data_IF_928362126340
#
_entry.id   IF_928362126340
#
_cell.length_a   1.000
_cell.length_b   1.000
_cell.length_c   1.000
_cell.angle_alpha   90.00
_cell.angle_beta   90.00
_cell.angle_gamma   90.00
#
_symmetry.space_group_name_H-M   'P 1'
#
loop_
_entity.id
_entity.type
_entity.pdbx_description
1 polymer ?
#
# COMPACT_ATOMS: atom_id res chain seq x y z
N UNK A 1 -13.49 64.94 -30.58
CA UNK A 1 -13.80 63.32 -30.75
C UNK A 1 -13.51 62.47 -29.42
N UNK A 2 -14.75 61.81 -29.33
CA UNK A 2 -14.44 60.76 -27.75
C UNK A 2 -13.41 59.75 -27.87
N UNK A 3 -12.56 59.21 -27.45
CA UNK A 3 -11.11 58.11 -27.22
C UNK A 3 -12.22 57.17 -26.68
N UNK A 4 -12.28 55.88 -27.45
CA UNK A 4 -12.73 54.92 -26.76
C UNK A 4 -11.69 53.71 -25.83
N UNK A 5 -11.72 53.88 -25.15
CA UNK A 5 -11.07 52.43 -24.12
C UNK A 5 -11.54 51.31 -24.25
N UNK A 6 -10.89 50.72 -25.09
CA UNK A 6 -11.07 49.42 -25.39
C UNK A 6 -10.34 48.85 -23.99
N UNK A 7 -10.86 48.50 -23.14
CA UNK A 7 -10.44 47.55 -21.98
C UNK A 7 -10.35 46.45 -22.60
N UNK A 8 -9.17 45.42 -22.69
CA UNK A 8 -8.97 43.95 -22.96
C UNK A 8 -8.52 43.71 -21.69
N UNK A 9 -10.07 43.07 -21.11
CA UNK A 9 -10.52 41.93 -19.93
C UNK A 9 -9.97 40.16 -20.40
N UNK A 10 -8.43 40.00 -20.73
CA UNK A 10 -8.29 38.56 -21.16
C UNK A 10 -8.29 37.89 -19.88
N UNK A 11 -9.41 37.55 -19.69
CA UNK A 11 -9.81 36.32 -18.41
C UNK A 11 -9.22 34.98 -18.79
N UNK A 12 -7.87 35.23 -18.26
CA UNK A 12 -6.83 34.11 -18.50
C UNK A 12 -7.45 32.96 -17.87
N UNK A 13 -8.68 32.25 -17.89
CA UNK A 13 -9.42 30.84 -17.27
C UNK A 13 -7.85 29.64 -17.69
N UNK A 14 -7.22 30.21 -16.86
CA UNK A 14 -5.86 28.98 -16.94
C UNK A 14 -7.09 27.74 -16.40
N UNK A 15 -7.20 26.84 -17.22
CA UNK A 15 -7.35 25.50 -16.79
C UNK A 15 -7.34 24.83 -15.29
N UNK A 16 -9.13 24.85 -14.73
CA UNK A 16 -9.18 23.93 -13.85
C UNK A 16 -9.19 22.53 -14.35
N UNK A 17 -8.25 22.20 -14.74
CA UNK A 17 -7.91 21.08 -15.41
C UNK A 17 -8.08 19.66 -13.88
N UNK A 18 -9.02 19.16 -13.58
CA UNK A 18 -9.03 18.63 -12.66
C UNK A 18 -7.63 17.54 -12.76
N UNK A 19 -6.27 17.65 -11.66
CA UNK A 19 -5.77 17.47 -11.33
C UNK A 19 -5.81 15.92 -10.33
N UNK A 20 -6.11 15.09 -10.78
CA UNK A 20 -6.32 13.68 -10.78
C UNK A 20 -4.92 13.57 -10.58
N UNK A 21 -3.94 14.01 -10.07
CA UNK A 21 -2.59 12.91 -9.58
C UNK A 21 -2.93 12.01 -8.87
N UNK A 22 -2.53 11.01 -9.42
CA UNK A 22 -2.46 9.69 -9.14
C UNK A 22 -1.62 9.49 -8.01
N UNK A 23 -2.60 9.14 -7.18
CA UNK A 23 -2.32 9.30 -5.62
C UNK A 23 -1.16 8.12 -5.49
N UNK A 24 0.39 8.24 -5.16
CA UNK A 24 1.57 7.37 -4.79
C UNK A 24 1.33 6.68 -3.73
N UNK A 25 0.23 5.33 -3.87
CA UNK A 25 0.49 3.87 -2.58
C UNK A 25 1.89 3.56 -2.80
N UNK A 26 1.89 3.76 -0.97
CA UNK A 26 3.35 3.65 -1.18
C UNK A 26 3.31 1.72 0.24
N UNK A 27 3.43 1.02 -0.61
CA UNK A 27 3.43 -0.57 0.05
C UNK A 27 4.31 -1.02 0.39
N UNK A 28 4.15 -1.58 1.64
CA UNK A 28 4.90 -2.52 2.76
C UNK A 28 4.77 -3.53 2.15
N UNK A 29 5.51 -5.09 1.65
CA UNK A 29 5.34 -6.14 1.62
C UNK A 29 6.35 -7.21 2.82
N UNK A 30 6.30 -7.72 3.85
CA UNK A 30 6.58 -8.39 4.42
C UNK A 30 6.86 -9.92 4.37
N UNK A 31 8.48 -10.09 4.22
CA UNK A 31 8.95 -11.53 4.83
C UNK A 31 9.05 -12.29 6.16
N UNK A 32 8.58 -12.66 7.00
CA UNK A 32 8.96 -13.13 8.26
C UNK A 32 9.14 -14.15 8.68
N UNK A 33 9.04 -15.69 9.21
CA UNK A 33 9.54 -16.55 10.00
C UNK A 33 8.68 -17.31 10.65
N UNK A 34 7.06 -17.70 10.09
CA UNK A 34 6.18 -17.89 10.87
C UNK A 34 6.16 -19.21 11.87
N UNK A 35 5.71 -19.09 12.88
CA UNK A 35 5.45 -20.34 14.01
C UNK A 35 4.19 -20.83 13.80
N UNK A 36 4.23 -22.06 14.64
CA UNK A 36 2.82 -22.42 14.96
C UNK A 36 2.07 -22.09 16.00
N UNK A 37 3.10 -20.67 16.59
CA UNK A 37 1.98 -20.29 17.60
C UNK A 37 1.27 -18.82 17.11
N UNK A 38 0.03 -18.63 17.22
CA UNK A 38 -0.93 -17.64 16.72
C UNK A 38 -0.19 -16.18 17.78
N UNK A 39 0.37 -16.27 19.02
CA UNK A 39 0.52 -15.07 19.31
C UNK A 39 2.24 -14.94 19.23
N UNK A 40 2.80 -15.14 18.92
CA UNK A 40 4.76 -15.39 18.39
C UNK A 40 4.45 -14.37 17.37
N UNK A 41 3.15 -15.45 16.39
CA UNK A 41 3.23 -14.73 15.10
C UNK A 41 2.55 -13.23 15.02
N UNK A 42 1.42 -12.99 15.82
CA UNK A 42 0.73 -11.82 15.87
C UNK A 42 1.56 -10.87 16.58
N UNK A 43 2.59 -10.66 17.50
CA UNK A 43 3.46 -10.34 18.23
C UNK A 43 4.67 -9.77 16.84
N UNK A 44 4.77 -10.45 15.94
CA UNK A 44 5.98 -10.11 14.90
C UNK A 44 4.79 -9.22 13.93
N UNK A 45 3.40 -9.39 13.50
CA UNK A 45 2.94 -8.82 12.99
C UNK A 45 2.53 -7.66 13.52
N UNK A 46 2.31 -7.28 14.67
CA UNK A 46 2.33 -5.91 15.52
C UNK A 46 3.67 -4.84 14.77
N UNK A 47 4.74 -5.63 15.42
CA UNK A 47 5.81 -5.40 14.82
C UNK A 47 5.98 -4.67 13.93
N UNK A 48 5.72 -5.28 12.32
CA UNK A 48 5.88 -4.75 11.17
C UNK A 48 4.82 -3.80 10.55
N UNK A 49 3.76 -3.74 11.85
CA UNK A 49 3.23 -3.39 11.34
C UNK A 49 3.36 -1.42 11.81
N UNK A 50 4.23 -1.33 13.16
CA UNK A 50 4.54 -0.18 13.48
C UNK A 50 6.01 0.36 12.63
N UNK A 51 6.71 -1.03 11.92
CA UNK A 51 7.64 -0.74 11.25
C UNK A 51 7.56 0.10 9.86
N UNK A 52 6.27 -0.56 8.88
CA UNK A 52 5.57 -0.29 8.31
C UNK A 52 4.69 1.35 8.47
N UNK A 53 4.51 1.90 9.38
CA UNK A 53 3.66 3.23 9.47
C UNK A 53 4.94 3.91 10.21
N UNK A 54 6.10 3.47 10.56
CA UNK A 54 7.03 4.52 10.62
C UNK A 54 7.95 4.68 9.58
N UNK A 55 7.79 3.88 7.99
CA UNK A 55 7.74 4.11 6.67
C UNK A 55 7.16 4.63 6.19
N UNK A 56 5.72 5.47 6.58
CA UNK A 56 4.57 5.79 5.79
C UNK A 56 3.99 4.78 4.96
N UNK A 57 4.13 3.44 5.17
CA UNK A 57 3.17 3.20 4.09
C UNK A 57 1.83 2.92 4.14
N UNK A 58 0.90 3.13 3.45
CA UNK A 58 -0.42 2.72 3.22
C UNK A 58 -1.03 1.85 3.26
N UNK A 59 -0.24 0.73 2.90
CA UNK A 59 -0.48 -0.58 3.12
C UNK A 59 0.55 -1.51 3.43
N UNK A 60 -0.21 -2.69 4.08
CA UNK A 60 1.06 -3.70 4.81
C UNK A 60 0.39 -5.05 4.16
N UNK A 61 1.40 -6.18 3.20
CA UNK A 61 0.55 -6.83 3.07
C UNK A 61 2.17 -7.74 3.70
N UNK A 62 1.10 -9.20 4.13
CA UNK A 62 1.73 -10.24 4.73
C UNK A 62 1.70 -11.70 3.93
N UNK A 63 2.72 -12.69 4.84
CA UNK A 63 2.44 -14.08 3.67
C UNK A 63 1.33 -15.05 3.85
N UNK A 64 0.61 -15.38 3.38
CA UNK A 64 -0.54 -16.44 3.96
C UNK A 64 -0.68 -16.99 4.96
N UNK A 65 -1.63 -17.22 5.87
CA UNK A 65 -1.57 -17.66 6.86
C UNK A 65 -0.67 -17.33 7.89
N UNK A 66 0.01 -16.00 7.98
CA UNK A 66 0.96 -15.56 8.38
C UNK A 66 0.69 -15.69 10.05
N UNK A 67 -0.70 -15.57 10.55
CA UNK A 67 -0.95 -15.37 11.56
C UNK A 67 -0.99 -16.78 12.37
N UNK A 68 -1.67 -17.99 11.86
CA UNK A 68 -2.26 -19.38 12.34
C UNK A 68 -0.53 -20.26 11.89
N UNK A 69 0.47 -20.12 10.76
CA UNK A 69 1.14 -20.42 9.79
C UNK A 69 0.55 -21.44 9.15
N UNK A 70 1.02 -22.77 8.51
CA UNK A 70 0.13 -23.43 7.39
C UNK A 70 0.68 -24.57 8.56
N UNK A 71 -0.35 -25.54 8.56
CA UNK A 71 -0.01 -26.69 9.20
C UNK A 71 1.30 -27.95 8.68
N UNK A 72 2.20 -27.79 8.88
CA UNK A 72 3.23 -28.81 8.85
C UNK A 72 3.47 -29.66 8.45
N UNK A 73 2.42 -31.11 8.62
CA UNK A 73 2.26 -32.15 8.18
C UNK A 73 1.61 -32.24 7.04
N UNK A 74 0.40 -31.32 6.70
CA UNK A 74 0.24 -30.69 5.36
C UNK A 74 1.21 -30.19 4.43
N UNK A 75 1.81 -29.42 4.81
CA UNK A 75 3.31 -29.12 3.87
C UNK A 75 3.61 -30.40 3.43
N UNK A 76 4.47 -31.17 4.43
CA UNK A 76 5.25 -31.94 4.27
C UNK A 76 4.79 -33.26 3.56
N UNK A 77 3.45 -33.48 3.44
CA UNK A 77 2.57 -33.98 2.71
C UNK A 77 2.58 -33.84 1.05
N UNK A 78 2.63 -32.37 1.10
CA UNK A 78 2.48 -32.13 -0.65
C UNK A 78 3.62 -32.84 -1.26
N UNK A 79 2.97 -33.19 -2.74
CA UNK A 79 3.93 -33.48 -3.88
C UNK A 79 4.32 -32.44 -4.44
N UNK A 80 5.36 -31.84 -4.61
CA UNK A 80 6.03 -31.08 -5.07
C UNK A 80 6.12 -31.35 -6.57
N UNK A 81 6.26 -32.42 -6.71
CA UNK A 81 6.74 -32.48 -8.70
C UNK A 81 4.92 -32.34 -9.14
N UNK A 82 4.31 -32.64 -8.63
CA UNK A 82 2.89 -32.33 -9.25
C UNK A 82 2.14 -30.93 -9.48
N UNK A 83 3.43 -29.24 -9.01
CA UNK A 83 3.03 -28.50 -9.26
C UNK A 83 4.18 -28.01 -10.25
#
# INVERSE_FOLDING_TARGET
>A
MPKKIIGLFLISILALAPTWAAETLKIASVQMPVSTKVEENLDKILGYVSQAANQEADIVLFPETALSGFDRETIESLDWSAL
#
